data_IF_412078428724
#
_entry.id   IF_412078428724
#
_cell.length_a   1.000
_cell.length_b   1.000
_cell.length_c   1.000
_cell.angle_alpha   90.00
_cell.angle_beta   90.00
_cell.angle_gamma   90.00
#
_symmetry.space_group_name_H-M   'P 1'
#
loop_
_entity.id
_entity.type
_entity.pdbx_description
1 polymer ?
#
# COMPACT_ATOMS: atom_id res chain seq x y z
N UNK A 1 31.22 -10.95 4.35
CA UNK A 1 30.23 -10.31 3.51
C UNK A 1 29.58 -9.83 5.13
N UNK A 2 29.31 -8.75 5.46
CA UNK A 2 29.09 -7.76 6.19
C UNK A 2 27.15 -7.67 6.21
N UNK A 3 26.47 -8.81 6.90
CA UNK A 3 25.53 -8.69 6.83
C UNK A 3 24.37 -8.14 7.40
N UNK A 4 24.05 -6.95 6.89
CA UNK A 4 22.87 -5.78 7.58
C UNK A 4 21.55 -6.08 7.99
N UNK A 5 21.63 -6.85 9.06
CA UNK A 5 20.41 -7.13 9.81
C UNK A 5 19.25 -6.15 9.78
N UNK A 6 18.74 -5.47 8.68
CA UNK A 6 17.95 -4.91 8.13
C UNK A 6 16.48 -5.30 8.84
N UNK A 7 15.24 -5.19 9.38
CA UNK A 7 14.18 -5.79 9.74
C UNK A 7 13.70 -5.37 7.89
N UNK A 8 12.94 -6.90 7.75
CA UNK A 8 11.53 -6.51 6.60
C UNK A 8 11.14 -5.65 6.31
N UNK A 9 11.26 -4.88 5.19
CA UNK A 9 10.20 -3.29 5.15
C UNK A 9 8.90 -4.09 4.92
N UNK A 10 8.09 -3.31 5.87
CA UNK A 10 6.69 -4.23 5.30
C UNK A 10 6.09 -3.30 3.99
N UNK A 11 5.17 -4.02 4.15
CA UNK A 11 4.40 -3.99 2.32
C UNK A 11 3.90 -2.33 2.36
N UNK A 12 3.27 -2.39 3.55
CA UNK A 12 2.34 -0.72 3.93
C UNK A 12 3.79 0.59 3.65
N UNK A 13 4.84 0.34 4.46
CA UNK A 13 5.86 0.92 4.37
C UNK A 13 6.53 1.35 2.72
N UNK A 14 6.74 0.47 2.47
CA UNK A 14 6.90 0.33 0.78
C UNK A 14 5.60 1.41 -0.12
N UNK A 15 4.69 1.12 0.13
CA UNK A 15 3.33 1.50 -0.88
C UNK A 15 3.93 2.98 -0.45
N UNK A 16 3.89 3.57 1.27
CA UNK A 16 3.72 4.82 1.73
C UNK A 16 5.49 5.58 0.97
N UNK A 17 6.55 5.16 1.40
CA UNK A 17 7.52 5.73 1.05
C UNK A 17 8.20 5.76 -0.61
N UNK A 18 7.96 4.95 -0.87
CA UNK A 18 8.44 4.35 -2.40
C UNK A 18 7.34 4.72 -3.44
N UNK A 19 5.95 4.85 -3.42
CA UNK A 19 4.98 5.27 -4.35
C UNK A 19 4.05 7.04 -3.77
N UNK A 20 3.71 6.43 -3.19
CA UNK A 20 2.92 7.96 -2.66
C UNK A 20 3.51 8.67 -2.36
N UNK A 21 4.44 9.24 -1.66
CA UNK A 21 5.44 10.23 -1.20
C UNK A 21 5.99 10.84 -2.41
N UNK A 22 6.41 10.03 -3.14
CA UNK A 22 7.28 10.43 -4.06
C UNK A 22 6.15 11.46 -5.40
N UNK A 23 5.49 10.46 -5.52
CA UNK A 23 4.11 10.73 -6.29
C UNK A 23 3.08 12.13 -5.89
N UNK A 24 3.43 12.53 -4.43
CA UNK A 24 2.74 13.38 -3.65
C UNK A 24 1.14 12.84 -3.96
N UNK A 25 0.64 11.73 -3.60
CA UNK A 25 -0.71 11.27 -3.66
C UNK A 25 -1.08 10.74 -2.39
N UNK A 26 -2.32 11.48 -2.02
CA UNK A 26 -2.95 11.58 -1.02
C UNK A 26 -3.66 9.99 -0.37
N UNK A 27 -4.02 9.51 0.51
CA UNK A 27 -4.80 8.53 0.89
C UNK A 27 -6.53 8.60 0.45
N UNK A 28 -6.86 9.59 0.07
CA UNK A 28 -8.07 9.48 -0.34
C UNK A 28 -8.09 9.43 -1.61
N UNK A 29 -7.13 10.31 -2.64
CA UNK A 29 -6.62 10.33 -3.99
C UNK A 29 -6.27 8.46 -4.61
N UNK A 30 -5.74 7.91 -3.90
CA UNK A 30 -5.57 6.87 -4.12
C UNK A 30 -6.91 5.71 -3.61
N UNK A 31 -7.60 6.16 -2.91
CA UNK A 31 -8.93 5.70 -2.78
C UNK A 31 -9.82 5.93 -3.70
N UNK A 32 -9.90 7.16 -4.36
CA UNK A 32 -10.33 7.28 -5.74
C UNK A 32 -9.80 6.46 -6.76
N UNK A 33 -8.39 6.58 -7.26
CA UNK A 33 -8.34 5.63 -8.41
C UNK A 33 -8.25 3.94 -8.23
N UNK A 34 -8.30 4.12 -7.15
CA UNK A 34 -8.42 2.31 -6.74
C UNK A 34 -10.12 1.70 -6.74
N UNK A 35 -10.72 2.44 -6.47
CA UNK A 35 -12.24 2.42 -6.62
C UNK A 35 -12.77 2.07 -4.91
N UNK A 36 -11.94 2.35 -4.03
CA UNK A 36 -11.68 1.38 -3.11
C UNK A 36 -12.34 2.39 -1.58
N UNK A 37 -12.59 2.20 -0.75
CA UNK A 37 -12.71 2.64 0.53
C UNK A 37 -12.21 3.43 1.00
N UNK A 38 -12.01 4.83 1.55
CA UNK A 38 -10.75 5.27 2.43
C UNK A 38 -10.40 4.12 3.41
N UNK A 39 -11.20 3.66 4.79
CA UNK A 39 -10.88 3.23 5.63
C UNK A 39 -10.00 2.00 4.70
N UNK A 40 -10.42 1.35 3.85
CA UNK A 40 -10.07 0.44 3.56
C UNK A 40 -8.30 0.50 2.92
N UNK A 41 -8.06 1.91 2.56
CA UNK A 41 -6.49 2.45 2.31
C UNK A 41 -6.18 2.67 2.94
N UNK A 42 -6.39 3.38 4.04
CA UNK A 42 -5.66 3.49 5.46
C UNK A 42 -5.72 2.34 5.74
N UNK A 43 -6.17 1.35 6.31
CA UNK A 43 -5.92 0.10 6.78
C UNK A 43 -4.35 -0.75 6.15
N UNK A 44 -4.51 -0.68 4.68
CA UNK A 44 -3.24 -0.78 4.13
C UNK A 44 -1.83 -0.11 3.82
N UNK A 45 -2.35 1.15 4.16
CA UNK A 45 -1.17 2.17 4.53
C UNK A 45 -0.70 2.03 6.17
N UNK A 46 -1.26 1.26 6.71
CA UNK A 46 -0.83 1.67 8.35
C UNK A 46 -0.60 -0.13 8.46
N UNK A 47 -0.76 -1.25 7.35
CA UNK A 47 -0.31 -2.19 7.69
C UNK A 47 -0.81 -3.30 8.41
N UNK A 48 -2.42 -2.87 8.74
CA UNK A 48 -3.81 -3.42 9.51
C UNK A 48 -4.18 -4.21 8.24
N UNK A 49 -4.03 -3.48 7.05
CA UNK A 49 -5.02 -4.44 6.10
C UNK A 49 -4.25 -5.00 5.12
N UNK A 50 -4.86 -6.19 4.92
CA UNK A 50 -4.25 -7.31 3.59
C UNK A 50 -4.51 -6.92 2.07
N UNK A 51 -3.52 -6.82 1.61
CA UNK A 51 -3.69 -7.13 0.12
C UNK A 51 -4.78 -8.01 -0.40
N UNK A 52 -5.44 -7.90 -0.78
CA UNK A 52 -5.93 -9.41 -1.46
C UNK A 52 -5.95 -9.41 -3.42
N UNK A 53 -5.21 -10.30 -3.84
CA UNK A 53 -5.63 -10.31 -4.98
C UNK A 53 -7.07 -10.46 -5.81
N UNK A 54 -7.65 -9.43 -6.32
CA UNK A 54 -8.62 -9.19 -7.01
C UNK A 54 -8.49 -10.55 -8.11
N UNK A 55 -9.64 -10.87 -7.91
CA UNK A 55 -9.68 -12.22 -9.22
C UNK A 55 -10.30 -11.39 -9.75
N UNK A 56 -9.40 -10.67 -11.00
CA UNK A 56 -10.47 -9.81 -12.33
C UNK A 56 -11.33 -11.56 -12.69
N UNK A 57 -13.01 -11.29 -12.66
CA UNK A 57 -13.67 -11.74 -12.92
C UNK A 57 -13.89 -11.30 -14.40
N UNK A 58 -13.38 -11.54 -15.43
CA UNK A 58 -13.60 -11.03 -16.60
C UNK A 58 -14.75 -11.46 -17.04
N UNK A 59 -15.73 -10.97 -17.05
CA UNK A 59 -17.17 -11.05 -17.42
C UNK A 59 -17.13 -10.27 -19.02
#
# INVERSE_FOLDING_TARGET
MDTISREPTTVAAMLVEEFMNPSNISQPMLAEGLGLSIERVRAICEGTGRINCISSNST
#
